data_IF_268210354831
#
_entry.id   IF_268210354831
#
_cell.length_a   1.000
_cell.length_b   1.000
_cell.length_c   1.000
_cell.angle_alpha   90.00
_cell.angle_beta   90.00
_cell.angle_gamma   90.00
#
_symmetry.space_group_name_H-M   'P 1'
#
loop_
_entity.id
_entity.type
_entity.pdbx_description
1 polymer ?
#
# COMPACT_ATOMS: atom_id res chain seq x y z
N UNK A 1 -21.09 -4.47 -12.17
CA UNK A 1 -21.92 -4.23 -11.54
C UNK A 1 -22.13 -4.61 -10.55
N UNK A 2 -22.51 -5.72 -9.96
CA UNK A 2 -23.30 -6.00 -8.55
C UNK A 2 -21.61 -6.86 -8.38
N UNK A 3 -20.75 -7.20 -9.21
CA UNK A 3 -19.38 -7.44 -8.49
C UNK A 3 -18.29 -6.23 -8.18
N UNK A 4 -18.52 -5.19 -8.67
CA UNK A 4 -17.49 -3.91 -7.30
C UNK A 4 -18.69 -3.83 -6.43
N UNK A 5 -20.14 -3.53 -6.53
CA UNK A 5 -21.44 -3.14 -5.04
C UNK A 5 -20.64 -4.12 -3.95
N UNK A 6 -20.30 -5.42 -4.51
CA UNK A 6 -19.96 -6.56 -3.90
C UNK A 6 -18.86 -6.12 -3.06
N UNK A 7 -17.85 -5.78 -3.97
CA UNK A 7 -16.02 -5.61 -3.43
C UNK A 7 -15.95 -4.35 -2.25
N UNK A 8 -16.94 -2.78 -2.81
CA UNK A 8 -16.72 -1.83 -1.92
C UNK A 8 -17.44 -2.38 -0.73
N UNK A 9 -18.99 -3.19 -0.52
CA UNK A 9 -19.38 -3.10 0.78
C UNK A 9 -18.40 -4.44 1.20
N UNK A 10 -17.73 -5.27 0.95
CA UNK A 10 -16.75 -6.33 1.28
C UNK A 10 -15.86 -5.34 2.28
N UNK A 11 -15.03 -4.45 1.14
CA UNK A 11 -13.88 -3.68 2.22
C UNK A 11 -14.88 -2.61 3.21
N UNK A 12 -15.85 -2.31 2.75
CA UNK A 12 -16.58 -1.14 4.32
C UNK A 12 -16.97 -2.50 5.50
N UNK A 13 -17.28 -3.15 5.13
CA UNK A 13 -17.45 -4.39 6.24
C UNK A 13 -16.54 -4.52 7.36
N UNK A 14 -15.25 -5.64 6.37
CA UNK A 14 -14.31 -5.38 6.79
C UNK A 14 -13.29 -4.28 7.51
N UNK A 15 -13.64 -2.82 7.52
CA UNK A 15 -12.77 -1.99 6.99
C UNK A 15 -13.76 -1.73 8.84
N UNK A 16 -14.97 -1.75 8.97
CA UNK A 16 -15.68 -1.60 10.51
C UNK A 16 -15.64 -2.33 11.47
N UNK A 17 -15.24 -3.94 10.76
CA UNK A 17 -14.78 -4.94 11.62
C UNK A 17 -13.45 -4.87 12.47
N UNK A 18 -12.48 -4.32 11.10
CA UNK A 18 -10.93 -4.24 11.89
C UNK A 18 -10.89 -3.24 12.43
N UNK A 19 -12.15 -2.35 13.12
CA UNK A 19 -11.77 -1.12 14.32
C UNK A 19 -11.94 -1.86 15.47
N UNK A 20 -12.90 -3.47 15.74
CA UNK A 20 -12.45 -4.14 17.08
C UNK A 20 -11.57 -4.89 17.15
N UNK A 21 -10.66 -5.49 15.88
CA UNK A 21 -9.66 -6.01 16.28
C UNK A 21 -8.73 -5.25 16.81
N UNK A 22 -7.69 -6.04 17.53
CA UNK A 22 -6.64 -5.20 18.27
C UNK A 22 -6.29 -5.78 19.60
N UNK A 23 -4.70 -5.97 19.81
CA UNK A 23 -4.24 -6.14 21.00
C UNK A 23 -5.02 -5.71 22.56
N UNK A 24 -5.70 -4.46 22.19
CA UNK A 24 -6.50 -3.83 23.32
C UNK A 24 -7.86 -4.74 23.17
N UNK A 25 -8.99 -5.39 23.41
CA UNK A 25 -9.86 -5.96 23.67
C UNK A 25 -10.81 -5.05 23.96
N UNK A 26 -11.60 -4.34 23.03
CA UNK A 26 -12.98 -3.80 22.74
C UNK A 26 -14.19 -4.30 22.04
N UNK A 27 -15.41 -4.18 22.42
CA UNK A 27 -16.60 -4.81 22.03
C UNK A 27 -16.62 -4.00 21.14
N UNK A 28 -17.75 -4.13 19.61
CA UNK A 28 -17.79 -3.44 18.66
C UNK A 28 -18.23 -2.46 18.62
N UNK A 29 -19.17 -2.08 19.86
CA UNK A 29 -20.18 -1.13 20.14
C UNK A 29 -19.11 0.60 20.55
N UNK A 30 -17.94 0.12 21.66
CA UNK A 30 -17.30 0.85 22.05
C UNK A 30 -16.25 1.34 20.88
N UNK A 31 -15.99 0.58 19.82
CA UNK A 31 -14.82 0.78 19.25
C UNK A 31 -15.59 1.80 17.28
N UNK A 32 -16.75 1.57 17.75
CA UNK A 32 -17.76 2.07 16.81
C UNK A 32 -18.06 3.80 17.68
N UNK A 33 -18.08 3.68 18.91
CA UNK A 33 -18.34 5.27 19.65
C UNK A 33 -16.97 5.53 19.68
N UNK A 34 -15.58 5.08 19.58
CA UNK A 34 -14.60 6.00 19.53
C UNK A 34 -14.12 6.46 18.85
N UNK A 35 -14.73 5.76 17.60
CA UNK A 35 -14.33 6.10 16.02
C UNK A 35 -15.20 7.78 16.00
N UNK A 36 -16.09 8.03 16.81
CA UNK A 36 -16.93 9.30 16.77
C UNK A 36 -16.52 10.07 17.89
N UNK A 37 -15.37 9.52 18.95
CA UNK A 37 -14.39 10.52 20.19
C UNK A 37 -15.31 9.94 21.23
N UNK A 38 -16.57 9.35 21.31
CA UNK A 38 -17.36 9.05 22.44
C UNK A 38 -16.53 7.39 23.13
N UNK A 39 -16.06 7.81 24.41
CA UNK A 39 -15.67 6.68 25.64
C UNK A 39 -14.55 7.30 26.14
N UNK A 40 -13.65 6.18 26.70
CA UNK A 40 -12.58 6.88 27.47
C UNK A 40 -11.55 7.42 26.54
N UNK A 41 -10.05 8.12 27.16
CA UNK A 41 -9.09 8.48 26.41
C UNK A 41 -8.25 7.64 25.98
N UNK A 42 -8.27 6.78 25.74
CA UNK A 42 -7.25 5.59 25.98
C UNK A 42 -8.14 4.74 24.63
N UNK A 43 -9.53 4.97 25.02
CA UNK A 43 -10.47 4.00 23.71
C UNK A 43 -10.13 5.15 21.98
N UNK A 44 -10.59 6.04 22.78
CA UNK A 44 -10.21 7.43 21.45
C UNK A 44 -8.94 7.22 21.02
N UNK A 45 -7.83 7.27 21.67
CA UNK A 45 -6.02 7.36 21.34
C UNK A 45 -5.95 5.89 20.32
N UNK A 46 -6.86 4.79 20.95
CA UNK A 46 -6.58 3.67 20.36
C UNK A 46 -7.25 3.55 19.14
N UNK A 47 -8.19 3.79 18.67
CA UNK A 47 -8.91 3.80 17.56
C UNK A 47 -8.38 4.99 16.74
N UNK A 48 -8.49 6.17 16.85
CA UNK A 48 -8.35 7.56 16.07
C UNK A 48 -6.89 7.27 15.29
N UNK A 49 -5.62 7.21 16.53
CA UNK A 49 -4.42 7.38 16.36
C UNK A 49 -3.64 6.06 15.75
N UNK A 50 -4.04 5.05 16.24
CA UNK A 50 -3.31 3.40 15.83
C UNK A 50 -4.24 2.61 14.77
N UNK A 51 -5.03 2.74 14.93
CA UNK A 51 -6.22 1.52 13.96
C UNK A 51 -6.76 2.51 12.95
N UNK A 52 -6.88 3.42 12.71
CA UNK A 52 -8.25 4.67 11.67
C UNK A 52 -7.25 4.56 10.32
N UNK A 53 -5.76 5.18 10.91
CA UNK A 53 -4.99 5.40 9.97
C UNK A 53 -4.11 4.07 9.27
N UNK A 54 -4.16 3.30 10.02
CA UNK A 54 -3.68 1.21 9.72
C UNK A 54 -4.48 1.26 9.05
N UNK A 55 -5.84 1.29 8.88
CA UNK A 55 -6.87 0.95 8.12
C UNK A 55 -7.27 1.00 7.14
N UNK A 56 -6.71 2.88 6.99
CA UNK A 56 -6.89 3.57 5.93
C UNK A 56 -6.09 3.40 4.71
N UNK A 57 -4.45 3.41 5.41
CA UNK A 57 -3.58 2.84 4.73
C UNK A 57 -3.28 1.46 4.09
N UNK A 58 -4.16 0.57 4.58
CA UNK A 58 -4.60 -0.71 4.10
C UNK A 58 -5.11 -0.99 2.61
N UNK A 59 -6.53 0.30 2.99
CA UNK A 59 -7.38 0.11 1.88
C UNK A 59 -6.56 0.79 0.58
N UNK A 60 -5.80 2.35 0.88
CA UNK A 60 -5.42 2.44 0.08
C UNK A 60 -4.30 1.88 -0.57
N UNK A 61 -3.16 1.46 0.17
CA UNK A 61 -2.49 0.41 -0.36
C UNK A 61 -2.50 -0.69 -1.29
N UNK A 62 -4.24 -1.23 -1.13
CA UNK A 62 -4.56 -2.88 -1.36
C UNK A 62 -5.43 -2.39 -3.34
N UNK A 63 -6.02 -1.10 -2.79
CA UNK A 63 -6.37 -0.59 -4.17
C UNK A 63 -5.18 -0.08 -4.90
N UNK A 64 -4.06 1.13 -4.37
CA UNK A 64 -3.04 0.83 -5.29
C UNK A 64 -2.58 -0.17 -5.75
N UNK A 65 -1.97 -1.21 -5.38
CA UNK A 65 -1.47 -2.50 -5.92
C UNK A 65 -2.63 -3.36 -6.88
N UNK A 66 -4.03 -3.53 -6.46
CA UNK A 66 -4.96 -3.63 -7.71
C UNK A 66 -4.75 -2.90 -9.28
N UNK A 67 -4.75 -1.53 -8.81
CA UNK A 67 -4.40 -1.03 -10.21
C UNK A 67 -3.52 -1.17 -10.84
N UNK A 68 -2.07 -1.25 -10.08
CA UNK A 68 -0.54 -1.52 -10.78
C UNK A 68 -0.90 -3.02 -11.12
N UNK A 69 -1.55 -3.98 -10.66
CA UNK A 69 -2.14 -5.33 -11.31
C UNK A 69 -2.47 -5.45 -12.43
N UNK A 70 -3.34 -4.88 -12.09
CA UNK A 70 -4.34 -4.16 -13.57
C UNK A 70 -3.72 -3.73 -14.99
N UNK A 71 -3.41 -2.94 -14.49
CA UNK A 71 -2.30 -2.17 -15.73
C UNK A 71 -1.07 -2.90 -16.16
N UNK A 72 -0.55 -3.67 -15.45
CA UNK A 72 0.60 -4.35 -15.93
C UNK A 72 0.08 -5.24 -16.76
N UNK A 73 -0.79 -6.57 -16.07
CA UNK A 73 -1.43 -7.53 -16.95
C UNK A 73 -1.78 -6.90 -17.77
N UNK A 74 -2.57 -6.05 -18.10
CA UNK A 74 -3.36 -5.10 -19.54
C UNK A 74 -2.12 -4.90 -20.52
N UNK A 75 -0.61 -4.78 -19.95
CA UNK A 75 0.11 -4.02 -20.68
C UNK A 75 0.97 -5.37 -21.41
N UNK A 76 1.36 -6.14 -20.44
CA UNK A 76 1.64 -7.75 -21.12
C UNK A 76 1.18 -8.62 -21.38
N UNK A 77 -0.24 -8.51 -21.29
CA UNK A 77 -1.16 -9.28 -21.52
C UNK A 77 -0.98 -10.82 -21.04
N UNK A 78 -0.55 -11.17 -20.13
CA UNK A 78 -0.58 -12.03 -19.50
C UNK A 78 -0.77 -11.86 -18.00
N UNK A 79 -2.02 -12.28 -17.60
CA UNK A 79 -2.92 -12.55 -16.32
C UNK A 79 -1.98 -13.31 -15.44
N UNK A 80 -1.03 -14.08 -15.48
CA UNK A 80 0.11 -14.53 -14.54
C UNK A 80 1.18 -13.82 -14.14
N UNK A 81 1.29 -12.55 -15.00
CA UNK A 81 2.45 -11.36 -14.28
C UNK A 81 2.00 -10.41 -13.16
N UNK A 82 2.72 -10.16 -12.34
CA UNK A 82 2.39 -9.31 -11.10
C UNK A 82 4.15 -7.86 -11.17
N UNK A 83 3.15 -6.78 -10.94
CA UNK A 83 4.36 -5.23 -11.20
C UNK A 83 5.96 -5.55 -10.59
N UNK A 84 6.00 -6.49 -9.27
CA UNK A 84 6.88 -7.23 -8.60
C UNK A 84 8.23 -7.37 -9.48
N UNK A 85 8.24 -7.73 -9.95
CA UNK A 85 9.20 -8.33 -11.37
C UNK A 85 10.35 -7.41 -11.98
N UNK A 86 9.68 -5.82 -11.87
CA UNK A 86 10.33 -4.90 -12.57
C UNK A 86 11.49 -4.35 -11.49
N UNK A 87 11.62 -4.82 -10.39
CA UNK A 87 12.60 -4.72 -9.12
C UNK A 87 12.45 -2.68 -9.10
N UNK A 88 11.38 -2.36 -9.02
CA UNK A 88 11.28 -1.18 -8.08
C UNK A 88 10.95 -1.35 -7.05
N UNK A 89 10.09 -2.51 -6.18
CA UNK A 89 10.21 -2.91 -4.89
C UNK A 89 11.83 -2.87 -4.56
N UNK A 90 12.51 -3.45 -5.03
CA UNK A 90 14.06 -3.94 -4.84
C UNK A 90 15.27 -2.22 -4.21
N UNK A 91 14.47 -1.40 -5.51
CA UNK A 91 15.06 -0.10 -5.50
C UNK A 91 14.64 1.00 -4.24
N UNK A 92 13.53 0.81 -3.55
CA UNK A 92 12.52 1.04 -2.79
C UNK A 92 13.49 0.84 -1.68
N UNK A 93 13.43 -0.53 -1.53
CA UNK A 93 14.25 -1.15 -0.11
C UNK A 93 15.80 -1.17 -0.14
N UNK A 94 16.80 -1.14 -0.74
CA UNK A 94 17.66 -0.30 -0.89
C UNK A 94 17.95 0.76 -0.13
N UNK A 95 17.07 1.96 -0.73
CA UNK A 95 17.15 3.42 -0.48
C UNK A 95 17.02 3.34 1.53
N UNK A 96 15.60 2.16 1.40
CA UNK A 96 15.24 2.67 3.32
C UNK A 96 16.64 1.63 3.47
N UNK A 97 16.82 0.69 3.52
CA UNK A 97 17.85 0.19 4.30
C UNK A 97 19.03 1.16 4.34
N UNK A 98 19.50 1.77 3.34
CA UNK A 98 20.68 2.80 3.64
C UNK A 98 19.97 4.15 4.46
N UNK A 99 19.14 4.06 4.26
CA UNK A 99 18.15 5.10 5.62
C UNK A 99 18.34 4.77 6.40
N UNK A 100 18.18 3.79 7.12
CA UNK A 100 18.02 3.20 8.64
C UNK A 100 19.37 2.64 8.97
N UNK A 101 20.22 2.27 8.28
CA UNK A 101 21.83 1.95 8.90
C UNK A 101 22.73 3.00 9.04
N UNK A 102 22.09 4.13 8.08
CA UNK A 102 22.80 5.39 8.39
C UNK A 102 22.11 6.32 9.90
N UNK A 103 21.47 6.34 10.39
CA UNK A 103 20.64 6.00 11.43
C UNK A 103 20.10 7.82 11.46
N UNK A 104 19.16 7.86 9.96
CA UNK A 104 18.14 8.90 9.45
C UNK A 104 16.85 8.74 10.55
N UNK A 105 16.07 9.90 10.69
CA UNK A 105 14.74 10.03 10.68
C UNK A 105 14.00 8.89 10.44
N UNK A 106 13.34 8.79 11.54
CA UNK A 106 12.25 6.85 10.81
C UNK A 106 10.94 8.16 9.93
N UNK A 107 10.47 9.11 10.28
CA UNK A 107 9.68 9.95 9.89
C UNK A 107 9.82 10.14 8.57
N UNK A 108 11.14 9.94 7.84
CA UNK A 108 11.34 10.61 6.13
C UNK A 108 11.90 9.24 5.78
N UNK A 109 11.41 8.00 6.41
CA UNK A 109 11.67 6.82 5.42
C UNK A 109 11.23 6.46 4.32
N UNK A 110 9.98 6.64 4.52
CA UNK A 110 8.57 6.47 3.07
C UNK A 110 9.28 7.92 1.95
N UNK A 111 9.35 8.39 2.55
CA UNK A 111 10.01 9.43 1.10
C UNK A 111 11.19 9.05 0.41
N UNK A 112 12.32 8.93 1.51
CA UNK A 112 13.49 8.17 1.39
C UNK A 112 13.36 6.56 0.37
N UNK A 113 12.58 5.83 0.89
CA UNK A 113 12.19 4.54 0.05
C UNK A 113 11.58 4.80 -1.20
N UNK A 114 10.61 6.05 -1.44
CA UNK A 114 10.05 6.43 -2.34
C UNK A 114 10.93 6.99 -3.24
N UNK A 115 11.92 7.82 -3.06
CA UNK A 115 12.70 8.29 -3.93
C UNK A 115 13.60 6.96 -4.73
N UNK A 116 13.78 5.62 -4.07
CA UNK A 116 14.28 5.33 -4.21
C UNK A 116 13.28 3.95 -5.54
N UNK A 117 12.26 4.34 -5.10
CA UNK A 117 11.34 3.41 -6.08
C UNK A 117 11.41 3.89 -7.50
N UNK A 118 11.15 5.24 -7.45
CA UNK A 118 10.86 6.29 -8.88
C UNK A 118 12.19 6.37 -9.56
N UNK A 119 13.66 6.49 -8.46
CA UNK A 119 15.10 6.39 -9.44
C UNK A 119 15.21 5.11 -10.16
N UNK A 120 14.73 3.86 -9.27
CA UNK A 120 14.70 2.64 -10.04
C UNK A 120 13.72 2.77 -11.93
N UNK A 121 12.25 3.13 -11.22
CA UNK A 121 11.56 3.02 -12.01
C UNK A 121 11.88 4.05 -13.60
N UNK A 122 13.25 5.38 -13.02
CA UNK A 122 13.67 6.03 -14.24
C UNK A 122 14.73 5.43 -14.83
N UNK A 123 15.68 4.83 -14.03
CA UNK A 123 16.79 4.35 -14.74
C UNK A 123 16.36 2.64 -15.74
N UNK A 124 14.98 2.10 -15.12
CA UNK A 124 14.60 0.86 -15.93
C UNK A 124 13.71 1.37 -17.16
N UNK A 125 12.85 2.77 -17.17
CA UNK A 125 12.45 3.18 -18.66
C UNK A 125 13.72 3.62 -19.26
N UNK A 126 14.89 4.50 -18.87
CA UNK A 126 15.87 4.68 -19.95
C UNK A 126 16.56 3.82 -20.28
N UNK A 127 17.31 2.79 -19.66
CA UNK A 127 17.63 1.13 -20.12
C UNK A 127 16.77 0.72 -21.39
N UNK A 128 15.53 0.92 -20.84
CA UNK A 128 14.66 -0.05 -22.30
C UNK A 128 13.99 0.62 -23.27
N UNK A 129 14.44 2.67 -22.89
CA UNK A 129 14.00 3.14 -23.78
C UNK A 129 15.66 2.73 -25.00
N UNK A 130 15.23 2.10 -26.52
CA UNK A 130 15.95 2.27 -27.42
C UNK A 130 15.01 2.38 -28.82
N UNK A 131 14.45 3.59 -28.95
CA UNK A 131 14.23 4.23 -30.07
C UNK A 131 12.46 3.70 -30.59
N UNK A 132 11.97 2.60 -29.53
CA UNK A 132 10.18 2.84 -29.50
C UNK A 132 10.19 1.31 -28.61
N UNK A 133 9.31 1.14 -27.58
CA UNK A 133 8.67 0.06 -26.94
C UNK A 133 8.55 -1.12 -27.98
N UNK A 134 9.44 -1.85 -28.13
CA UNK A 134 8.91 -3.22 -28.08
C UNK A 134 9.12 -4.30 -27.03
N UNK A 135 7.35 -4.78 -26.69
CA UNK A 135 7.16 -5.20 -25.12
C UNK A 135 7.60 -6.14 -25.57
N UNK A 136 8.23 -7.59 -25.93
CA UNK A 136 9.36 -8.42 -25.79
C UNK A 136 10.45 -8.72 -24.53
N UNK A 137 11.23 -7.06 -24.81
CA UNK A 137 12.25 -6.30 -24.10
C UNK A 137 12.25 -6.69 -22.64
N UNK A 138 10.85 -5.95 -21.86
CA UNK A 138 11.19 -5.32 -20.62
C UNK A 138 11.24 -6.77 -19.60
N UNK A 139 11.27 -8.30 -19.94
CA UNK A 139 10.95 -9.28 -19.24
C UNK A 139 12.74 -9.82 -19.09
N UNK A 140 13.75 -8.98 -20.09
CA UNK A 140 15.00 -9.66 -20.01
C UNK A 140 15.98 -8.97 -18.78
#
# INVERSE_FOLDING_TARGET
MLLTLGGVALILFLALWAVSLGSYRMPFSEALAAVRGIGTEDQVFVVRTLRLPRIVCAILIGAALAVAGALFQGVVRNPLVSPDIIGIDTGASLIAVFWIVTGQPAALLPIAAFIGAVTTAAVIYLLTWKGGVDTDRMIL
#
